data_IF_073820763075
#
_entry.id   IF_073820763075
#
_cell.length_a   1.000
_cell.length_b   1.000
_cell.length_c   1.000
_cell.angle_alpha   90.00
_cell.angle_beta   90.00
_cell.angle_gamma   90.00
#
_symmetry.space_group_name_H-M   'P 1'
#
loop_
_entity.id
_entity.type
_entity.pdbx_description
1 polymer ?
#
# COMPACT_ATOMS: atom_id res chain seq x y z
N UNK A 1 18.26 9.86 -1.28
CA UNK A 1 18.85 10.19 0.42
C UNK A 1 19.81 10.69 0.70
N UNK A 2 20.39 11.24 1.98
CA UNK A 2 21.15 11.99 2.31
C UNK A 2 21.27 12.42 3.88
N UNK A 3 22.12 11.47 4.32
CA UNK A 3 22.41 11.17 5.65
C UNK A 3 23.14 12.67 6.32
N UNK A 4 22.09 13.30 7.36
CA UNK A 4 22.99 14.57 7.57
C UNK A 4 23.49 14.55 9.09
N UNK A 5 22.27 13.42 10.05
CA UNK A 5 22.53 13.40 11.44
C UNK A 5 22.61 11.68 11.97
N UNK A 6 23.40 11.27 12.95
CA UNK A 6 23.37 9.95 13.34
C UNK A 6 23.18 10.17 15.09
N UNK A 7 22.72 9.80 16.01
CA UNK A 7 22.63 9.70 17.29
C UNK A 7 21.96 8.66 18.15
N UNK A 8 23.42 8.31 19.13
CA UNK A 8 22.88 6.56 19.70
C UNK A 8 21.81 6.95 20.47
N UNK A 9 20.73 6.70 20.95
CA UNK A 9 19.72 7.12 22.05
C UNK A 9 19.49 5.38 22.40
N UNK A 10 19.02 6.03 24.07
CA UNK A 10 18.62 4.47 24.77
C UNK A 10 16.75 4.60 24.21
N UNK A 11 16.52 3.82 23.84
CA UNK A 11 14.83 3.37 23.24
C UNK A 11 14.55 2.27 23.95
N UNK A 12 13.14 2.40 24.47
CA UNK A 12 12.51 1.41 25.51
C UNK A 12 13.59 0.15 25.89
N UNK A 13 14.61 1.24 26.31
CA UNK A 13 15.71 0.17 27.09
C UNK A 13 16.48 -0.47 26.60
N UNK A 14 16.39 -0.37 25.27
CA UNK A 14 17.37 -0.83 24.37
C UNK A 14 17.99 0.16 23.76
N UNK A 15 19.45 -0.25 22.72
CA UNK A 15 20.51 0.34 22.51
C UNK A 15 19.24 0.92 21.12
N UNK A 16 19.45 2.21 20.73
CA UNK A 16 18.51 2.22 19.43
C UNK A 16 19.25 3.62 18.29
N UNK A 17 19.34 3.52 17.29
CA UNK A 17 19.66 4.65 16.58
C UNK A 17 18.92 6.13 15.72
N UNK A 18 18.97 6.96 16.29
CA UNK A 18 18.32 8.05 15.61
C UNK A 18 18.49 8.62 13.81
N UNK A 19 18.42 8.38 13.34
CA UNK A 19 19.22 9.13 12.20
C UNK A 19 18.63 10.35 11.63
N UNK A 20 18.98 11.44 11.33
CA UNK A 20 18.38 12.11 10.13
C UNK A 20 18.88 12.63 8.64
N UNK A 21 17.95 12.84 8.00
CA UNK A 21 18.17 12.85 6.60
C UNK A 21 17.43 14.16 5.68
N UNK A 22 18.32 13.63 4.67
CA UNK A 22 16.76 14.63 3.34
C UNK A 22 16.81 13.85 2.40
N UNK A 23 15.67 14.09 1.57
CA UNK A 23 15.21 13.26 -0.24
C UNK A 23 14.78 14.54 -0.58
N UNK A 24 14.69 14.30 -1.65
CA UNK A 24 14.34 14.92 -2.94
C UNK A 24 13.53 14.05 -3.45
N UNK A 25 12.48 14.13 -3.55
CA UNK A 25 11.35 13.27 -4.35
C UNK A 25 10.32 14.08 -4.62
N UNK A 26 9.47 14.04 -5.75
CA UNK A 26 8.37 14.30 -6.63
C UNK A 26 8.48 15.79 -6.84
N UNK A 27 9.73 16.55 -6.42
CA UNK A 27 9.88 18.00 -6.98
C UNK A 27 9.99 18.60 -5.37
N UNK A 28 10.08 17.65 -4.23
CA UNK A 28 10.00 18.64 -2.92
C UNK A 28 11.01 17.89 -2.38
N UNK A 29 11.44 18.80 -1.41
CA UNK A 29 12.51 18.49 -0.32
C UNK A 29 12.06 18.10 1.08
N UNK A 30 12.32 16.88 1.61
CA UNK A 30 11.54 16.33 2.17
C UNK A 30 13.08 16.12 3.51
N UNK A 31 12.55 16.55 4.79
CA UNK A 31 13.15 16.10 6.01
C UNK A 31 12.79 15.05 6.72
N UNK A 32 13.80 13.77 6.99
CA UNK A 32 13.55 12.67 6.78
C UNK A 32 14.05 12.29 8.41
N UNK A 33 13.26 11.74 9.60
CA UNK A 33 13.92 11.45 10.83
C UNK A 33 13.81 9.39 10.41
N UNK A 34 14.75 8.58 10.93
CA UNK A 34 14.68 6.84 10.85
C UNK A 34 15.07 6.73 12.44
N UNK A 35 14.63 6.57 13.03
CA UNK A 35 14.42 5.59 14.20
C UNK A 35 14.58 4.60 13.89
N UNK A 36 16.08 3.44 14.70
CA UNK A 36 16.18 2.34 14.38
C UNK A 36 16.62 1.54 15.94
N UNK A 37 15.90 0.56 15.75
CA UNK A 37 16.06 -0.37 17.36
C UNK A 37 15.51 -1.56 17.30
N UNK A 38 16.05 -2.49 18.16
CA UNK A 38 15.29 -4.05 17.98
C UNK A 38 16.60 -4.79 19.03
N UNK A 39 16.75 -5.96 18.36
CA UNK A 39 17.60 -7.06 19.04
C UNK A 39 18.17 -7.68 17.98
N UNK A 40 19.25 -9.08 18.75
CA UNK A 40 19.41 -9.99 17.64
C UNK A 40 18.44 -11.29 16.75
N UNK A 41 16.97 -10.67 17.02
CA UNK A 41 16.09 -11.37 16.51
C UNK A 41 15.56 -10.73 15.21
N UNK A 42 15.13 -9.13 15.67
CA UNK A 42 14.11 -8.64 14.93
C UNK A 42 14.70 -6.73 15.14
N UNK A 43 14.87 -6.37 13.87
CA UNK A 43 14.98 -4.71 13.87
C UNK A 43 13.81 -4.53 13.29
N UNK A 44 13.44 -3.52 14.05
CA UNK A 44 12.30 -2.34 13.98
C UNK A 44 12.67 -0.67 13.67
N UNK A 45 12.12 -0.63 12.43
CA UNK A 45 12.23 1.07 11.66
C UNK A 45 10.87 1.96 11.79
N UNK A 46 11.13 3.04 12.62
CA UNK A 46 9.97 4.31 12.53
C UNK A 46 10.55 5.31 11.37
N UNK A 47 9.55 5.80 10.78
CA UNK A 47 9.93 6.94 9.79
C UNK A 47 8.91 7.76 10.27
N UNK A 48 9.62 9.51 10.39
CA UNK A 48 8.98 10.44 10.60
C UNK A 48 9.42 11.25 8.67
N UNK A 49 8.63 11.55 7.76
CA UNK A 49 8.69 12.48 7.01
C UNK A 49 8.27 13.57 6.62
N UNK A 50 8.65 14.60 6.75
CA UNK A 50 8.04 15.99 6.05
C UNK A 50 8.44 16.89 5.28
N UNK A 51 7.55 17.91 4.33
CA UNK A 51 8.26 19.07 3.55
C UNK A 51 9.29 19.80 4.66
N UNK A 52 10.77 20.03 4.19
CA UNK A 52 11.59 20.57 4.31
C UNK A 52 10.77 22.70 4.69
N UNK A 53 10.13 22.91 3.80
CA UNK A 53 9.43 24.30 3.97
C UNK A 53 8.01 24.27 5.23
N UNK A 54 8.37 23.05 5.89
CA UNK A 54 7.09 22.55 6.57
C UNK A 54 7.94 22.84 8.34
N UNK A 55 8.82 23.53 8.47
CA UNK A 55 9.61 23.78 9.66
C UNK A 55 9.49 23.02 11.07
N UNK A 56 7.78 23.55 11.32
CA UNK A 56 7.00 23.98 12.60
C UNK A 56 6.60 22.24 12.84
N UNK A 57 6.67 21.46 11.78
CA UNK A 57 6.12 19.66 12.19
C UNK A 57 7.53 19.02 12.30
N UNK A 58 9.00 19.92 12.95
CA UNK A 58 10.37 18.86 12.92
C UNK A 58 10.04 18.31 14.28
N UNK A 59 9.43 19.42 15.61
CA UNK A 59 10.19 19.04 17.04
C UNK A 59 8.47 17.60 17.06
N UNK A 60 7.01 18.21 16.52
CA UNK A 60 5.97 16.83 16.23
C UNK A 60 5.81 15.72 15.80
N UNK A 61 6.92 15.88 14.76
CA UNK A 61 7.61 14.17 14.20
C UNK A 61 8.13 13.10 14.93
N UNK A 62 9.32 14.69 15.70
CA UNK A 62 10.43 13.89 16.87
C UNK A 62 9.77 13.09 18.29
N UNK A 63 8.43 13.94 18.34
CA UNK A 63 7.95 13.56 19.40
C UNK A 63 7.50 12.28 18.99
N UNK A 64 7.07 12.46 18.26
CA UNK A 64 5.91 11.31 17.94
C UNK A 64 6.77 10.03 17.43
N UNK A 65 7.74 10.12 16.81
CA UNK A 65 8.49 8.89 16.59
C UNK A 65 9.48 8.30 18.06
N UNK A 66 9.26 9.28 18.84
CA UNK A 66 10.11 8.89 20.11
C UNK A 66 8.94 8.63 21.43
N UNK A 67 7.91 8.82 20.89
CA UNK A 67 6.46 8.03 22.13
C UNK A 67 5.96 6.52 21.30
N UNK A 68 7.08 6.16 20.31
CA UNK A 68 6.49 4.63 20.38
C UNK A 68 6.83 3.56 21.45
N UNK A 69 6.43 2.83 21.48
CA UNK A 69 5.88 1.93 22.71
C UNK A 69 6.37 -0.19 22.16
N UNK A 70 7.65 -0.33 22.19
CA UNK A 70 7.77 -1.51 21.82
C UNK A 70 7.26 -2.60 22.70
N UNK A 71 6.36 -3.28 22.12
CA UNK A 71 5.27 -4.86 23.16
C UNK A 71 6.38 -6.05 22.81
N UNK A 72 7.00 -6.55 22.89
CA UNK A 72 7.30 -7.79 21.94
C UNK A 72 6.20 -8.74 22.15
N UNK A 73 5.58 -8.73 23.46
CA UNK A 73 4.09 -10.06 23.55
C UNK A 73 3.02 -9.60 22.90
N UNK A 74 3.05 -7.95 22.13
CA UNK A 74 1.67 -7.67 21.44
C UNK A 74 1.77 -8.59 20.57
N UNK A 75 0.65 -9.16 20.40
CA UNK A 75 -0.04 -9.91 18.54
C UNK A 75 -0.99 -8.77 18.49
N UNK A 76 -1.06 -8.22 17.52
CA UNK A 76 -2.21 -7.22 16.54
C UNK A 76 -2.57 -8.22 15.01
N UNK A 77 -3.94 -8.54 15.31
CA UNK A 77 -4.32 -8.79 14.20
C UNK A 77 -4.55 -7.87 13.23
N UNK A 78 -3.78 -8.04 11.87
CA UNK A 78 -3.05 -7.28 11.15
C UNK A 78 -4.72 -6.95 10.42
N UNK A 79 -5.89 -7.72 10.39
CA UNK A 79 -6.92 -7.33 9.83
C UNK A 79 -7.82 -6.08 10.72
N UNK A 80 -7.35 -6.08 11.90
CA UNK A 80 -7.94 -5.06 12.83
C UNK A 80 -7.33 -3.74 13.00
N UNK A 81 -6.17 -4.19 11.81
CA UNK A 81 -5.09 -2.61 12.37
C UNK A 81 -5.59 -1.77 10.98
N UNK A 82 -6.70 -2.01 10.22
CA UNK A 82 -7.02 -1.23 9.31
C UNK A 82 -8.64 -0.63 9.32
N UNK A 83 -8.74 0.20 8.93
CA UNK A 83 -9.85 1.16 8.77
C UNK A 83 -10.64 0.59 7.44
N UNK A 84 -11.04 -0.85 7.29
CA UNK A 84 -11.58 -1.36 5.95
C UNK A 84 -11.61 -2.86 6.08
N UNK A 85 -12.45 -3.31 5.78
CA UNK A 85 -11.85 -4.76 5.59
C UNK A 85 -13.31 -5.31 3.83
N UNK A 86 -12.33 -6.22 4.18
CA UNK A 86 -12.72 -7.15 2.80
C UNK A 86 -12.97 -8.79 2.85
N UNK A 87 -14.08 -9.22 2.34
CA UNK A 87 -14.45 -10.51 2.25
C UNK A 87 -13.91 -11.56 1.38
N UNK A 88 -13.13 -12.67 1.78
CA UNK A 88 -12.22 -13.68 1.52
C UNK A 88 -13.13 -14.82 1.45
N UNK A 89 -13.77 -15.12 2.01
CA UNK A 89 -14.42 -15.95 2.60
C UNK A 89 -14.96 -16.95 1.16
N UNK A 90 -15.16 -18.28 1.03
CA UNK A 90 -15.53 -19.10 0.14
C UNK A 90 -14.71 -18.68 -1.54
N UNK A 91 -13.76 -18.33 -1.23
CA UNK A 91 -12.82 -17.84 -2.28
C UNK A 91 -11.33 -18.55 -2.61
N UNK A 92 -10.46 -18.22 -3.34
CA UNK A 92 -9.00 -19.36 -3.43
C UNK A 92 -8.15 -18.61 -2.71
N UNK A 93 -8.42 -17.11 -2.57
CA UNK A 93 -7.70 -16.30 -1.91
C UNK A 93 -7.87 -16.70 -0.09
N UNK A 94 -6.42 -15.95 0.48
CA UNK A 94 -5.75 -16.49 1.65
C UNK A 94 -5.30 -14.95 2.00
N UNK A 95 -5.36 -14.80 3.30
CA UNK A 95 -4.88 -13.52 3.49
C UNK A 95 -3.03 -13.63 4.03
N UNK A 96 -2.12 -12.71 3.07
CA UNK A 96 -0.68 -13.56 3.48
C UNK A 96 0.09 -12.58 4.00
N UNK A 97 -0.09 -11.66 4.29
CA UNK A 97 0.57 -10.33 4.87
C UNK A 97 -0.17 -8.87 4.60
N UNK A 98 -0.04 -7.82 5.51
CA UNK A 98 -0.19 -6.88 5.77
C UNK A 98 1.25 -6.21 5.64
N UNK A 99 1.41 -5.08 4.67
CA UNK A 99 2.55 -4.34 4.56
C UNK A 99 2.19 -2.71 4.56
N UNK A 100 2.25 -1.55 5.79
CA UNK A 100 2.34 -0.38 5.31
C UNK A 100 0.58 -0.17 5.31
N UNK A 101 -0.08 -0.99 5.88
CA UNK A 101 -1.77 -0.38 5.89
C UNK A 101 -2.77 -1.07 4.65
N UNK A 102 -1.82 -1.46 4.13
CA UNK A 102 -2.32 -2.67 2.54
C UNK A 102 -2.82 -4.08 3.26
N UNK A 103 -3.67 -4.71 2.70
CA UNK A 103 -3.51 -6.02 2.95
C UNK A 103 -3.03 -6.95 1.22
N UNK A 104 -2.71 -8.25 1.75
CA UNK A 104 -2.41 -8.42 0.38
C UNK A 104 -2.58 -10.11 0.62
N UNK A 105 -3.43 -10.93 -0.11
CA UNK A 105 -4.11 -11.98 -0.61
C UNK A 105 -3.39 -12.68 -2.21
N UNK A 106 -3.37 -13.78 -1.48
CA UNK A 106 -2.99 -14.98 -2.54
C UNK A 106 -3.66 -15.96 -2.64
N UNK A 107 -3.21 -16.91 -3.66
CA UNK A 107 -4.32 -18.33 -4.07
C UNK A 107 -3.46 -19.19 -2.42
N UNK A 108 -2.30 -19.05 -2.04
CA UNK A 108 -1.33 -19.99 -0.95
C UNK A 108 -1.25 -18.97 0.22
N UNK A 109 -1.70 -17.64 0.37
CA UNK A 109 -1.21 -17.28 1.56
C UNK A 109 0.74 -16.51 1.89
N UNK A 110 1.38 -17.01 0.83
CA UNK A 110 2.20 -16.74 0.88
C UNK A 110 2.48 -15.07 0.24
N UNK A 111 3.49 -14.67 0.81
CA UNK A 111 3.79 -13.35 -0.02
C UNK A 111 5.57 -13.42 0.02
N UNK A 112 6.07 -13.67 -1.17
CA UNK A 112 5.79 -13.50 -2.59
C UNK A 112 5.04 -15.06 -2.71
N UNK A 113 3.80 -14.98 -3.50
CA UNK A 113 3.14 -16.39 -3.52
C UNK A 113 3.98 -17.09 -4.76
N UNK A 114 4.26 -18.52 -4.12
CA UNK A 114 4.60 -19.56 -4.66
C UNK A 114 3.62 -20.68 -5.81
N UNK A 115 2.12 -19.94 -5.81
CA UNK A 115 1.33 -20.38 -6.80
C UNK A 115 2.04 -20.18 -8.33
N UNK A 116 1.42 -21.62 -9.24
CA UNK A 116 1.23 -21.39 -10.36
C UNK A 116 1.33 -20.35 -11.04
N UNK A 117 0.02 -19.97 -10.87
CA UNK A 117 -0.93 -18.31 -11.60
C UNK A 117 -0.77 -17.40 -11.32
N UNK A 118 0.36 -17.21 -10.08
CA UNK A 118 0.75 -15.55 -9.39
C UNK A 118 -0.48 -14.98 -8.83
N UNK A 119 -1.49 -15.48 -8.96
CA UNK A 119 -2.67 -14.60 -8.66
C UNK A 119 -2.47 -13.96 -6.99
N UNK A 120 -2.77 -13.01 -6.94
CA UNK A 120 -2.36 -12.15 -5.84
C UNK A 120 -3.72 -10.65 -5.98
N UNK A 121 -3.90 -10.24 -4.61
CA UNK A 121 -4.88 -9.46 -4.26
C UNK A 121 -4.45 -8.20 -3.29
N UNK A 122 -4.34 -7.21 -3.54
CA UNK A 122 -4.06 -5.93 -2.60
C UNK A 122 -5.23 -5.12 -2.59
N UNK A 123 -5.49 -4.62 -1.02
CA UNK A 123 -6.11 -3.71 -0.34
C UNK A 123 -5.43 -2.62 0.42
N UNK A 124 -5.82 -1.28 -0.15
CA UNK A 124 -4.94 -0.61 0.77
C UNK A 124 -5.66 0.89 0.59
N UNK A 125 -5.49 1.94 1.76
CA UNK A 125 -5.50 2.89 1.60
C UNK A 125 -4.16 4.28 1.16
N UNK A 126 -4.75 5.53 0.30
CA UNK A 126 -3.66 6.07 -0.25
C UNK A 126 -2.46 6.71 1.06
N UNK A 127 -1.76 6.74 1.41
CA UNK A 127 -0.90 7.51 2.42
C UNK A 127 -0.92 8.73 2.26
N UNK A 128 -1.23 9.07 1.01
CA UNK A 128 -1.20 10.64 0.71
C UNK A 128 -2.54 11.56 0.51
N UNK A 129 -2.52 12.52 1.07
CA UNK A 129 -4.05 13.47 1.35
C UNK A 129 -3.60 13.58 -0.49
N UNK A 130 -4.58 13.20 -1.38
CA UNK A 130 -4.63 13.09 -2.94
C UNK A 130 -5.50 14.16 -3.06
N UNK A 131 -6.24 15.78 -2.31
CA UNK A 131 -6.77 16.34 -3.59
C UNK A 131 -7.12 16.13 -5.10
N UNK A 132 -7.81 15.50 -5.77
CA UNK A 132 -7.98 14.99 -6.92
C UNK A 132 -8.91 15.88 -8.12
N UNK A 133 -8.34 16.67 -9.32
CA UNK A 133 -9.71 17.45 -9.47
C UNK A 133 -10.13 16.63 -10.51
N UNK A 134 -9.71 15.70 -11.50
CA UNK A 134 -9.87 14.35 -12.71
C UNK A 134 -9.46 13.26 -11.64
N UNK A 135 -10.79 12.59 -10.99
CA UNK A 135 -10.71 11.21 -11.03
C UNK A 135 -10.66 10.41 -11.51
N UNK A 136 -11.05 10.70 -12.88
CA UNK A 136 -10.84 9.72 -13.68
C UNK A 136 -9.57 9.08 -14.49
N UNK A 137 -8.78 10.58 -14.46
CA UNK A 137 -7.35 10.89 -15.06
C UNK A 137 -6.24 9.96 -13.74
N UNK A 138 -6.66 10.47 -13.01
CA UNK A 138 -6.03 10.02 -11.45
C UNK A 138 -6.00 7.90 -11.51
N UNK A 139 -7.40 7.91 -11.55
CA UNK A 139 -7.17 6.24 -11.73
C UNK A 139 -6.58 5.41 -12.95
N UNK A 140 -6.77 6.34 -14.05
CA UNK A 140 -6.11 5.74 -15.14
C UNK A 140 -4.13 6.25 -14.80
N UNK A 141 -3.80 7.27 -14.55
CA UNK A 141 -2.26 7.22 -14.07
C UNK A 141 -2.13 6.26 -13.41
N UNK A 142 -2.76 6.14 -12.39
CA UNK A 142 -2.16 4.95 -11.19
C UNK A 142 -2.16 3.56 -11.76
N UNK A 143 -2.96 3.20 -12.39
CA UNK A 143 -2.86 1.72 -12.71
C UNK A 143 -1.80 1.63 -13.96
N UNK A 144 -1.51 2.42 -15.20
CA UNK A 144 -0.36 3.05 -15.63
C UNK A 144 1.13 2.94 -14.89
N UNK A 145 0.87 3.54 -13.30
CA UNK A 145 2.32 2.95 -12.68
C UNK A 145 2.74 1.85 -12.14
N UNK A 146 1.50 0.78 -12.41
CA UNK A 146 2.13 -0.12 -11.77
C UNK A 146 3.20 -0.93 -12.44
N UNK A 147 4.12 -2.64 -11.94
CA UNK A 147 5.30 -2.49 -12.31
C UNK A 147 4.89 -3.05 -13.97
N UNK A 148 4.39 -2.54 -14.70
CA UNK A 148 3.98 -3.27 -16.05
C UNK A 148 4.76 -2.66 -17.30
N UNK A 149 4.75 -3.32 -18.14
CA UNK A 149 5.90 -2.68 -19.91
C UNK A 149 4.06 -3.11 -20.48
N UNK A 150 4.13 -2.28 -21.43
CA UNK A 150 3.17 -2.55 -22.76
C UNK A 150 1.18 -2.47 -21.78
N UNK A 151 1.10 -2.33 -21.06
CA UNK A 151 0.18 -2.07 -20.11
C UNK A 151 -0.74 -1.26 -21.04
N UNK A 152 -1.69 -2.09 -21.61
CA UNK A 152 -2.81 -2.03 -22.23
C UNK A 152 -4.44 -1.91 -21.75
N UNK A 153 -4.70 -0.79 -21.54
CA UNK A 153 -5.95 -0.50 -21.08
C UNK A 153 -7.27 -0.08 -22.56
N UNK A 154 -8.32 -0.09 -22.24
CA UNK A 154 -9.30 0.04 -23.02
C UNK A 154 -10.47 1.14 -21.86
N UNK A 155 -9.54 2.23 -22.27
CA UNK A 155 -10.40 3.87 -22.00
C UNK A 155 -12.26 3.42 -22.24
N UNK A 156 -12.56 3.20 -22.84
CA UNK A 156 -14.21 3.22 -23.45
C UNK A 156 -14.89 2.05 -22.44
N UNK A 157 -14.27 1.07 -21.75
CA UNK A 157 -14.39 -0.09 -20.61
C UNK A 157 -14.51 0.30 -19.34
N UNK A 158 -13.54 1.22 -19.15
CA UNK A 158 -13.48 1.89 -17.27
C UNK A 158 -14.61 2.44 -16.97
N UNK A 159 -15.65 1.48 -15.99
CA UNK A 159 -16.78 1.66 -15.19
C UNK A 159 -16.75 2.66 -13.89
N UNK A 160 -17.52 3.69 -13.81
CA UNK A 160 -17.93 4.22 -13.04
C UNK A 160 -18.87 3.82 -11.87
N UNK A 161 -18.27 3.53 -10.61
CA UNK A 161 -18.84 2.52 -9.23
C UNK A 161 -19.03 2.99 -8.39
N UNK A 162 -19.73 2.23 -7.76
CA UNK A 162 -19.88 2.81 -6.17
C UNK A 162 -20.08 1.47 -5.04
N UNK A 163 -19.02 1.66 -4.20
CA UNK A 163 -18.73 0.62 -3.36
C UNK A 163 -19.02 1.38 -1.58
N UNK A 164 -19.74 0.53 -1.47
CA UNK A 164 -19.54 1.24 0.82
C UNK A 164 -19.99 3.29 0.30
N UNK A 165 -20.79 3.22 -0.50
CA UNK A 165 -20.95 4.93 -0.84
C UNK A 165 -19.84 5.48 -1.52
N UNK A 166 -19.00 4.94 -1.62
CA UNK A 166 -17.62 5.73 -2.09
C UNK A 166 -17.61 5.35 -3.68
N UNK A 167 -18.11 6.76 -4.24
CA UNK A 167 -17.44 6.26 -5.93
C UNK A 167 -16.45 6.64 -6.33
N UNK A 168 -16.10 6.09 -7.33
CA UNK A 168 -14.81 5.79 -8.08
C UNK A 168 -14.80 5.45 -9.44
N UNK A 169 -13.95 4.54 -9.87
CA UNK A 169 -13.52 3.97 -10.95
C UNK A 169 -12.91 2.13 -11.41
N UNK A 170 -13.51 1.36 -11.78
CA UNK A 170 -12.80 -0.01 -12.03
C UNK A 170 -12.45 -0.05 -13.38
N UNK A 171 -11.19 -0.67 -13.85
CA UNK A 171 -10.44 -0.48 -14.83
C UNK A 171 -9.78 -1.90 -14.58
N UNK A 172 -9.60 -2.77 -16.22
CA UNK A 172 -8.56 -3.21 -16.49
C UNK A 172 -7.85 -4.02 -17.50
N UNK A 173 -7.00 -4.10 -17.37
CA UNK A 173 -5.53 -3.87 -18.06
C UNK A 173 -4.89 -5.25 -18.53
N UNK A 174 -4.49 -5.61 -19.02
CA UNK A 174 -2.82 -6.17 -19.57
C UNK A 174 -1.66 -5.79 -20.14
N UNK A 175 -0.83 -6.53 -19.54
CA UNK A 175 0.59 -5.93 -19.28
C UNK A 175 1.95 -7.04 -19.26
N UNK A 176 2.69 -7.00 -19.69
CA UNK A 176 3.85 -7.85 -19.57
C UNK A 176 4.86 -7.33 -18.10
N UNK A 177 4.38 -7.75 -16.51
CA UNK A 177 5.24 -7.92 -15.39
C UNK A 177 6.66 -7.78 -15.71
N UNK A 178 7.08 -6.18 -15.17
CA UNK A 178 8.95 -6.41 -15.97
C UNK A 178 9.70 -7.04 -15.28
N UNK A 179 9.15 -7.49 -14.13
CA UNK A 179 10.21 -8.42 -13.19
C UNK A 179 10.48 -9.67 -13.55
N UNK A 180 9.45 -10.04 -14.71
CA UNK A 180 9.22 -11.56 -15.28
C UNK A 180 8.74 -11.45 -16.52
N UNK A 181 8.42 -10.37 -17.44
CA UNK A 181 8.37 -10.68 -18.98
C UNK A 181 7.24 -11.94 -18.95
N UNK A 182 5.95 -12.01 -18.30
CA UNK A 182 5.08 -12.30 -18.34
C UNK A 182 3.73 -11.55 -18.44
N UNK A 183 2.72 -12.22 -19.16
CA UNK A 183 1.66 -11.40 -19.68
C UNK A 183 0.31 -11.69 -18.69
N UNK A 184 0.29 -10.44 -17.70
CA UNK A 184 -0.79 -10.73 -16.94
C UNK A 184 -2.26 -10.03 -17.06
N UNK A 185 -3.06 -10.15 -16.25
CA UNK A 185 -4.10 -9.46 -16.25
C UNK A 185 -4.08 -8.64 -14.71
N UNK A 186 -4.39 -7.41 -15.45
CA UNK A 186 -4.42 -6.20 -14.10
C UNK A 186 -6.01 -5.40 -14.06
N UNK A 187 -6.67 -5.54 -12.60
CA UNK A 187 -7.52 -5.25 -12.69
C UNK A 187 -7.44 -4.12 -11.36
N UNK A 188 -8.19 -2.88 -11.42
CA UNK A 188 -7.97 -2.47 -10.18
C UNK A 188 -9.51 -1.12 -10.06
N UNK A 189 -9.85 -1.15 -8.80
CA UNK A 189 -10.24 -0.21 -8.06
C UNK A 189 -9.94 0.96 -7.44
N UNK A 190 -9.78 2.45 -7.76
CA UNK A 190 -10.31 3.45 -7.37
C UNK A 190 -11.03 4.19 -6.12
N UNK A 191 -11.03 4.41 -5.49
CA UNK A 191 -12.70 5.07 -4.69
C UNK A 191 -12.24 5.68 -3.57
N UNK A 192 -12.97 7.23 -4.25
CA UNK A 192 -12.22 8.70 -3.72
C UNK A 192 -12.87 8.75 -2.21
N UNK A 193 -12.64 9.40 -1.27
CA UNK A 193 -12.55 9.93 -0.29
C UNK A 193 -12.14 11.46 -0.30
N UNK A 194 -12.58 12.62 0.60
CA UNK A 194 -12.41 13.98 0.78
C UNK A 194 -10.90 13.84 0.94
N UNK A 195 -10.05 12.84 1.82
CA UNK A 195 -8.90 13.19 1.76
C UNK A 195 -7.70 12.18 0.95
N UNK A 196 -8.13 11.46 -0.13
CA UNK A 196 -7.13 10.29 -0.34
C UNK A 196 -8.69 9.28 -1.27
N UNK A 197 -7.84 8.34 -1.26
CA UNK A 197 -8.53 6.68 -1.61
C UNK A 197 -8.35 5.61 -1.40
N UNK A 198 -9.11 4.62 -1.53
CA UNK A 198 -8.61 3.27 -1.10
C UNK A 198 -8.20 2.87 -3.11
N UNK A 199 -7.52 2.04 -3.07
CA UNK A 199 -7.00 1.27 -3.47
C UNK A 199 -6.91 -0.26 -3.60
N UNK A 200 -7.93 -1.22 -4.58
CA UNK A 200 -8.11 -2.49 -4.66
C UNK A 200 -7.32 -3.04 -5.98
N UNK A 201 -6.27 -3.63 -6.27
CA UNK A 201 -5.43 -4.17 -7.24
C UNK A 201 -5.60 -5.55 -7.24
N UNK A 202 -5.94 -6.45 -8.25
CA UNK A 202 -6.29 -7.97 -8.14
C UNK A 202 -4.72 -8.20 -9.63
N UNK A 203 -4.08 -9.03 -9.38
CA UNK A 203 -3.44 -9.44 -10.63
C UNK A 203 -3.37 -10.88 -11.16
N UNK A 204 -3.24 -11.51 -12.24
CA UNK A 204 -2.41 -12.96 -12.38
C UNK A 204 -2.40 -13.62 -13.70
N UNK A 205 -1.64 -14.39 -13.95
CA UNK A 205 -1.33 -14.41 -14.98
C UNK A 205 -2.02 -16.22 -16.05
N UNK A 206 -2.97 -16.12 -15.57
CA UNK A 206 -3.61 -17.36 -15.81
C UNK A 206 -5.20 -17.36 -15.46
N UNK A 207 -5.97 -18.18 -16.20
CA UNK A 207 -7.33 -17.52 -16.33
C UNK A 207 -8.13 -16.34 -16.22
N UNK A 208 -7.52 -15.84 -16.67
CA UNK A 208 -7.82 -13.92 -17.09
C UNK A 208 -9.26 -13.85 -16.48
N UNK A 209 -10.31 -14.42 -17.09
CA UNK A 209 -11.81 -14.41 -17.22
C UNK A 209 -12.72 -14.83 -15.78
N UNK A 210 -11.97 -16.04 -15.48
CA UNK A 210 -12.73 -16.73 -14.11
C UNK A 210 -11.62 -15.94 -12.85
N UNK A 211 -10.58 -15.36 -12.61
CA UNK A 211 -10.36 -14.49 -11.90
C UNK A 211 -10.59 -12.95 -12.07
N UNK A 212 -10.69 -12.26 -13.05
CA UNK A 212 -11.27 -11.03 -13.10
C UNK A 212 -12.91 -11.19 -11.95
N UNK A 213 -14.03 -12.36 -12.78
CA UNK A 213 -14.95 -12.16 -11.78
C UNK A 213 -14.72 -12.24 -10.15
N UNK A 214 -13.70 -13.04 -9.99
CA UNK A 214 -13.29 -13.26 -8.68
C UNK A 214 -12.77 -11.96 -7.89
N UNK A 215 -12.35 -11.24 -8.78
CA UNK A 215 -11.61 -9.63 -8.06
C UNK A 215 -12.95 -8.90 -7.82
N UNK A 216 -13.59 -8.83 -8.98
CA UNK A 216 -15.17 -8.01 -8.89
C UNK A 216 -15.51 -8.74 -7.66
N UNK A 217 -16.10 -9.55 -7.91
CA UNK A 217 -16.85 -10.37 -6.54
C UNK A 217 -16.19 -9.71 -5.09
N UNK A 218 -14.85 -10.29 -4.96
CA UNK A 218 -14.30 -9.71 -3.71
C UNK A 218 -14.25 -8.32 -3.63
N UNK A 219 -13.85 -7.28 -4.37
CA UNK A 219 -13.87 -5.65 -4.55
C UNK A 219 -15.06 -5.22 -4.30
N UNK A 220 -15.97 -5.66 -4.63
CA UNK A 220 -17.59 -5.40 -3.96
C UNK A 220 -17.99 -5.44 -2.41
N UNK A 221 -17.07 -6.58 -1.74
CA UNK A 221 -17.43 -6.55 -0.44
C UNK A 221 -16.73 -5.46 0.19
N UNK A 222 -15.62 -4.37 -0.45
CA UNK A 222 -15.10 -3.78 0.51
C UNK A 222 -16.00 -2.71 1.85
N UNK A 223 -15.98 -2.58 2.46
CA UNK A 223 -16.36 -1.79 3.92
C UNK A 223 -15.58 -1.21 4.53
N UNK A 224 -15.91 0.25 4.83
CA UNK A 224 -14.80 0.94 5.87
C UNK A 224 -15.53 0.46 7.48
N UNK A 225 -14.42 0.60 8.08
CA UNK A 225 -14.62 0.61 9.51
C UNK A 225 -15.20 1.43 10.30
#
# INVERSE_FOLDING_TARGET
IILRGKEEIMFNGNQGLFLTAEQFAYGTNYSKYILVFGDTLATYMVNGIFPKEVPELDNDIRESMLSVVYEPGLTVDPLSAVSFSIDTQNTKLKFGKSITGMLLYTVDGKVPTESGDRTSFIVGLSLANVQTVDKKLTAINRIKRLPYTDLKIDENKIIEIEIDGISGYEIVGEGLDKSTGTNELVYQVILFTDNGYYIIVGTTKNDFEQNLELFKKVARTFKRK
#
